data_IF_879230958175
#
_entry.id   IF_879230958175
#
_cell.length_a   1.000
_cell.length_b   1.000
_cell.length_c   1.000
_cell.angle_alpha   90.00
_cell.angle_beta   90.00
_cell.angle_gamma   90.00
#
_symmetry.space_group_name_H-M   'P 1'
#
loop_
_entity.id
_entity.type
_entity.pdbx_description
1 polymer ?
#
# COMPACT_ATOMS: atom_id res chain seq x y z
N UNK A 1 -14.99 -50.36 -34.35
CA UNK A 1 -15.33 -48.98 -33.97
C UNK A 1 -15.71 -49.23 -32.35
N UNK A 2 -15.11 -49.96 -31.61
CA UNK A 2 -15.05 -49.93 -30.22
C UNK A 2 -13.77 -49.67 -29.38
N UNK A 3 -12.38 -49.95 -30.33
CA UNK A 3 -11.27 -49.94 -29.62
C UNK A 3 -10.83 -48.23 -28.96
N UNK A 4 -11.16 -47.30 -30.19
CA UNK A 4 -10.75 -45.92 -29.22
C UNK A 4 -11.14 -45.82 -27.75
N UNK A 5 -12.92 -45.93 -27.87
CA UNK A 5 -13.31 -45.50 -26.53
C UNK A 5 -12.42 -46.10 -25.11
N UNK A 6 -12.01 -47.32 -25.40
CA UNK A 6 -11.27 -48.09 -24.51
C UNK A 6 -9.68 -47.18 -23.84
N UNK A 7 -9.49 -46.37 -24.68
CA UNK A 7 -7.76 -45.59 -24.33
C UNK A 7 -8.26 -44.35 -23.84
N UNK A 8 -9.45 -43.58 -23.94
CA UNK A 8 -10.13 -42.37 -22.78
C UNK A 8 -10.49 -42.90 -21.95
N UNK A 9 -10.55 -43.80 -20.85
CA UNK A 9 -11.08 -44.25 -20.21
C UNK A 9 -10.19 -44.44 -18.98
N UNK A 10 -8.68 -44.41 -19.60
CA UNK A 10 -7.49 -45.19 -18.58
C UNK A 10 -7.02 -43.60 -17.71
N UNK A 11 -7.48 -42.16 -18.40
CA UNK A 11 -7.51 -40.56 -17.58
C UNK A 11 -8.71 -40.65 -17.07
N UNK A 12 -9.11 -41.03 -15.84
CA UNK A 12 -9.96 -40.68 -14.76
C UNK A 12 -9.97 -39.46 -14.42
N UNK A 13 -11.25 -38.80 -14.37
CA UNK A 13 -11.64 -37.33 -13.96
C UNK A 13 -10.88 -36.99 -12.71
N UNK A 14 -10.42 -37.68 -12.17
CA UNK A 14 -9.77 -37.62 -10.64
C UNK A 14 -8.38 -37.27 -10.52
N UNK A 15 -7.56 -36.78 -11.54
CA UNK A 15 -5.93 -36.39 -11.53
C UNK A 15 -6.08 -34.44 -12.03
N UNK A 16 -7.12 -34.04 -12.58
CA UNK A 16 -7.26 -32.35 -12.69
C UNK A 16 -7.29 -31.29 -11.75
N UNK A 17 -8.21 -32.01 -10.90
CA UNK A 17 -8.79 -31.17 -9.92
C UNK A 17 -7.83 -31.41 -8.32
N UNK A 18 -7.68 -32.82 -8.03
CA UNK A 18 -7.41 -32.99 -7.04
C UNK A 18 -5.46 -32.63 -6.77
N UNK A 19 -4.88 -33.05 -7.93
CA UNK A 19 -3.77 -32.53 -7.68
C UNK A 19 -3.08 -30.91 -7.81
N UNK A 20 -4.50 -30.20 -8.41
CA UNK A 20 -4.05 -29.16 -8.38
C UNK A 20 -4.15 -28.26 -6.92
N UNK A 21 -5.10 -29.05 -6.28
CA UNK A 21 -5.29 -28.76 -4.57
C UNK A 21 -4.21 -28.90 -3.72
N UNK A 22 -3.65 -30.39 -4.08
CA UNK A 22 -2.50 -30.98 -3.40
C UNK A 22 -1.06 -29.92 -3.57
N UNK A 23 -1.02 -29.14 -4.95
CA UNK A 23 0.33 -28.61 -4.94
C UNK A 23 -0.18 -27.32 -4.52
N UNK A 24 -1.38 -26.48 -4.33
CA UNK A 24 -1.33 -25.39 -3.65
C UNK A 24 -1.30 -25.47 -2.31
N UNK A 25 -1.90 -26.27 -1.10
CA UNK A 25 -1.67 -26.65 -0.21
C UNK A 25 -0.01 -27.15 -0.08
N UNK A 26 0.72 -27.77 -0.53
CA UNK A 26 2.19 -27.86 -0.36
C UNK A 26 2.82 -26.98 -0.43
N UNK A 27 2.54 -25.95 -1.60
CA UNK A 27 2.79 -24.85 -2.18
C UNK A 27 3.17 -23.88 -0.96
N UNK A 28 1.84 -23.61 -0.46
CA UNK A 28 1.45 -22.76 0.87
C UNK A 28 2.08 -23.09 2.21
N UNK A 29 2.35 -24.26 2.35
CA UNK A 29 3.09 -24.34 3.41
C UNK A 29 4.37 -24.01 3.44
N UNK A 30 5.08 -24.89 1.96
CA UNK A 30 6.74 -24.49 1.98
C UNK A 30 6.37 -22.86 1.63
N UNK A 31 5.68 -21.81 1.32
CA UNK A 31 6.24 -20.52 1.09
C UNK A 31 6.11 -20.46 2.35
N UNK A 32 5.34 -20.68 3.53
CA UNK A 32 5.39 -20.04 4.59
C UNK A 32 6.09 -20.81 5.86
N UNK A 33 6.89 -21.52 5.60
CA UNK A 33 8.04 -21.76 6.06
C UNK A 33 9.50 -21.33 5.97
N UNK A 34 9.59 -21.56 4.29
CA UNK A 34 10.70 -21.10 4.10
C UNK A 34 10.87 -19.21 3.26
N UNK A 35 9.81 -18.65 3.01
CA UNK A 35 9.88 -17.39 2.90
C UNK A 35 8.83 -16.54 3.96
N UNK A 36 7.97 -16.78 4.18
CA UNK A 36 7.26 -15.76 4.54
C UNK A 36 7.59 -15.44 6.34
N UNK A 37 7.84 -16.61 7.07
CA UNK A 37 8.67 -16.91 8.66
C UNK A 37 9.85 -15.95 8.47
N UNK A 38 10.23 -15.89 7.21
CA UNK A 38 12.01 -14.85 7.36
C UNK A 38 12.05 -13.52 6.82
N UNK A 39 10.73 -12.94 6.21
CA UNK A 39 10.57 -11.98 5.92
C UNK A 39 10.99 -10.49 6.73
N UNK A 40 11.65 -10.05 7.01
CA UNK A 40 12.26 -9.36 7.93
C UNK A 40 12.31 -7.84 7.20
N UNK A 41 11.58 -6.51 7.85
CA UNK A 41 11.51 -5.49 6.98
C UNK A 41 12.83 -4.35 7.24
N UNK A 42 13.50 -3.83 5.49
CA UNK A 42 14.53 -3.00 5.87
C UNK A 42 13.65 -1.72 6.00
N UNK A 43 13.57 -1.41 7.57
CA UNK A 43 13.21 -0.60 8.16
C UNK A 43 13.54 0.98 7.26
N UNK A 44 15.04 0.99 7.09
CA UNK A 44 15.98 2.11 6.49
C UNK A 44 15.35 2.80 5.17
N UNK A 45 14.83 1.09 4.31
CA UNK A 45 14.97 1.48 2.73
C UNK A 45 13.01 2.00 2.91
N UNK A 46 12.43 1.61 4.18
CA UNK A 46 10.91 2.00 3.62
C UNK A 46 10.57 3.74 4.51
N UNK A 47 11.93 4.27 5.64
CA UNK A 47 11.55 5.07 5.74
C UNK A 47 12.31 6.44 4.52
N UNK A 48 13.00 6.01 4.13
CA UNK A 48 13.64 7.01 3.00
C UNK A 48 12.11 7.08 1.95
N UNK A 49 11.62 5.88 1.52
CA UNK A 49 10.96 5.91 0.66
C UNK A 49 9.45 6.60 1.37
N UNK A 50 9.30 6.63 2.80
CA UNK A 50 8.02 7.13 2.99
C UNK A 50 7.91 8.67 2.69
N UNK A 51 9.50 9.37 3.04
CA UNK A 51 10.16 10.43 3.37
C UNK A 51 9.90 11.44 2.05
N UNK A 52 10.25 10.22 0.50
CA UNK A 52 10.21 10.89 -0.16
C UNK A 52 8.77 11.26 -0.90
N UNK A 53 8.03 10.39 -0.46
CA UNK A 53 6.96 10.09 -1.19
C UNK A 53 6.12 11.70 -1.57
N UNK A 54 5.44 11.46 -2.61
CA UNK A 54 4.68 12.83 -3.15
C UNK A 54 3.39 12.90 -2.60
N UNK A 55 2.92 11.51 -2.12
CA UNK A 55 1.63 11.12 -1.88
C UNK A 55 0.98 11.71 -0.54
N UNK A 56 1.96 11.86 0.04
CA UNK A 56 2.03 13.08 1.47
C UNK A 56 1.19 14.17 1.94
N UNK A 57 1.11 14.51 0.67
CA UNK A 57 0.32 16.04 0.49
C UNK A 57 -0.71 16.42 0.86
N UNK A 58 -1.60 14.92 0.33
CA UNK A 58 -2.84 15.05 0.88
C UNK A 58 -3.84 15.61 2.18
N UNK A 59 -2.52 15.06 3.48
CA UNK A 59 -2.16 15.16 4.67
C UNK A 59 -2.49 16.82 4.74
N UNK A 60 -2.05 17.72 4.25
CA UNK A 60 -2.08 19.05 3.66
C UNK A 60 -3.49 19.52 3.43
N UNK A 61 -4.17 18.95 2.97
CA UNK A 61 -5.11 19.57 2.15
C UNK A 61 -6.42 20.32 3.15
N UNK A 62 -6.67 19.58 4.52
CA UNK A 62 -7.48 20.30 5.18
C UNK A 62 -7.17 21.31 6.27
N UNK A 63 -5.68 21.52 5.85
CA UNK A 63 -4.60 22.87 6.39
C UNK A 63 -4.33 24.27 5.46
N UNK A 64 -3.97 23.60 4.61
CA UNK A 64 -3.41 24.67 3.37
C UNK A 64 -4.60 24.96 1.82
N UNK A 65 -5.17 23.92 1.84
CA UNK A 65 -6.55 23.81 0.96
C UNK A 65 -5.99 22.88 -0.03
N UNK A 66 -6.66 22.09 -1.08
CA UNK A 66 -6.10 21.49 -1.98
C UNK A 66 -5.37 21.69 -3.19
N UNK A 67 -5.67 23.50 -4.00
CA UNK A 67 -4.60 24.24 -4.37
C UNK A 67 -3.40 24.43 -4.50
N UNK A 68 -3.20 24.88 -2.87
CA UNK A 68 -2.38 25.18 -2.07
C UNK A 68 -1.23 23.65 -2.20
N UNK A 69 -1.53 22.78 -1.79
CA UNK A 69 -1.36 20.97 -1.73
C UNK A 69 -0.73 20.87 -2.91
N UNK A 70 -1.45 21.29 -4.41
CA UNK A 70 -1.39 20.47 -5.32
C UNK A 70 -0.29 21.15 -5.83
N UNK A 71 -0.04 22.41 -5.57
CA UNK A 71 1.37 23.74 -6.06
C UNK A 71 2.79 22.75 -5.61
N UNK A 72 1.99 22.67 -4.55
CA UNK A 72 3.92 22.23 -3.39
C UNK A 72 4.12 21.04 -4.07
N UNK A 73 3.18 19.82 -4.18
CA UNK A 73 3.55 18.49 -5.24
C UNK A 73 4.08 19.01 -6.39
N UNK A 74 3.36 19.44 -7.13
CA UNK A 74 3.89 19.99 -8.40
C UNK A 74 5.22 20.37 -8.87
N UNK A 75 5.52 21.73 -6.97
CA UNK A 75 6.93 21.99 -7.35
C UNK A 75 8.14 20.91 -6.55
N UNK A 76 7.72 20.09 -5.80
CA UNK A 76 8.42 19.00 -5.34
C UNK A 76 8.79 18.16 -6.56
N UNK A 77 8.00 17.65 -7.45
CA UNK A 77 8.69 16.72 -8.29
C UNK A 77 8.82 17.60 -9.19
N UNK A 78 9.18 18.66 -10.04
CA UNK A 78 9.71 19.68 -11.02
C UNK A 78 10.80 19.47 -10.55
N UNK A 79 10.94 19.73 -9.18
CA UNK A 79 12.56 20.76 -8.54
C UNK A 79 13.28 18.96 -7.90
N UNK A 80 12.79 17.98 -7.81
CA UNK A 80 12.89 16.86 -7.12
C UNK A 80 13.62 17.14 -5.65
N UNK A 81 12.84 17.83 -5.10
CA UNK A 81 13.11 18.21 -3.86
C UNK A 81 11.73 17.83 -2.81
N UNK A 82 12.12 17.48 -1.53
CA UNK A 82 10.80 17.01 -0.58
C UNK A 82 9.72 17.96 -0.25
N UNK A 83 8.21 17.65 -0.68
CA UNK A 83 7.91 18.58 0.03
C UNK A 83 7.78 19.05 1.21
N UNK A 84 8.33 18.71 2.14
CA UNK A 84 8.87 20.29 3.13
C UNK A 84 9.72 20.78 2.61
N UNK A 85 10.75 20.94 1.65
CA UNK A 85 11.32 21.72 0.95
C UNK A 85 10.71 22.61 0.13
N UNK A 86 9.98 22.28 -0.72
CA UNK A 86 9.00 22.72 -1.59
C UNK A 86 7.93 23.49 -1.08
N UNK A 87 7.34 22.94 -0.06
CA UNK A 87 6.16 24.01 1.06
C UNK A 87 6.98 24.74 1.79
N UNK A 88 7.66 25.02 2.42
CA UNK A 88 8.85 26.04 3.06
C UNK A 88 9.40 26.80 2.32
N UNK A 89 9.31 26.69 0.86
CA UNK A 89 10.25 27.58 -0.11
C UNK A 89 8.95 28.57 -0.59
N UNK A 90 7.78 27.74 -1.08
CA UNK A 90 6.45 28.49 -1.44
C UNK A 90 6.08 29.42 -0.35
N UNK A 91 6.35 29.35 0.84
CA UNK A 91 6.12 29.72 2.13
C UNK A 91 4.34 29.64 3.06
N UNK A 92 4.61 28.54 2.00
CA UNK A 92 2.78 28.33 2.08
C UNK A 92 2.77 27.31 3.87
N UNK A 93 3.66 26.79 3.87
CA UNK A 93 4.13 25.81 5.54
C UNK A 93 5.64 26.11 5.96
N UNK A 94 5.70 26.51 7.56
CA UNK A 94 6.56 25.96 8.00
C UNK A 94 7.48 24.71 8.40
N UNK A 95 8.33 24.28 8.56
CA UNK A 95 9.30 22.88 8.72
C UNK A 95 8.48 22.52 9.75
N UNK A 96 8.43 23.46 10.74
CA UNK A 96 7.64 22.65 12.15
C UNK A 96 6.10 22.25 11.98
N UNK A 97 5.21 23.14 11.13
CA UNK A 97 3.87 23.04 11.21
C UNK A 97 3.92 21.38 10.00
N UNK A 98 4.49 21.45 9.12
CA UNK A 98 4.78 20.21 8.06
C UNK A 98 5.04 19.03 9.22
N UNK A 99 5.67 18.88 10.03
CA UNK A 99 6.15 18.02 10.97
C UNK A 99 5.52 17.66 11.67
N UNK A 100 4.15 18.19 12.19
CA UNK A 100 3.21 18.48 12.58
C UNK A 100 2.14 17.85 12.35
N UNK A 101 2.12 18.19 10.76
CA UNK A 101 0.54 17.80 10.47
C UNK A 101 0.65 16.68 9.44
N UNK A 102 2.33 16.53 8.51
CA UNK A 102 2.35 15.14 8.46
C UNK A 102 3.11 14.13 8.72
N UNK A 103 2.05 13.06 9.33
CA UNK A 103 2.09 12.56 10.45
C UNK A 103 1.49 11.10 9.59
N UNK A 104 2.63 10.06 8.61
CA UNK A 104 2.33 8.90 8.46
C UNK A 104 1.54 7.60 9.13
N UNK A 105 1.80 7.76 10.28
CA UNK A 105 1.38 6.57 11.36
C UNK A 105 0.05 6.80 11.38
N UNK A 106 -0.55 8.43 11.11
CA UNK A 106 -2.20 8.93 11.25
C UNK A 106 -2.72 8.31 10.20
N UNK A 107 -2.13 8.04 9.24
CA UNK A 107 -2.82 8.31 7.64
C UNK A 107 -2.96 6.65 7.22
N UNK A 108 -2.98 5.76 8.18
CA UNK A 108 -3.22 4.44 8.12
C UNK A 108 -4.31 3.57 8.36
N UNK A 109 -5.06 4.59 8.82
CA UNK A 109 -6.39 4.17 9.33
C UNK A 109 -6.95 5.37 8.97
N UNK A 110 -8.81 5.35 8.74
CA UNK A 110 -9.39 6.24 8.61
C UNK A 110 -10.11 7.23 9.47
N UNK A 111 -9.64 8.59 9.52
CA UNK A 111 -9.90 9.43 10.31
C UNK A 111 -9.05 9.13 11.68
N UNK A 112 -7.91 9.90 11.37
CA UNK A 112 -6.86 10.51 12.39
C UNK A 112 -8.04 11.70 13.64
N UNK A 113 -8.71 11.26 14.46
CA UNK A 113 -9.39 12.48 15.62
C UNK A 113 -9.93 13.86 14.85
N UNK A 114 -10.86 13.29 14.16
CA UNK A 114 -11.52 15.03 14.22
C UNK A 114 -13.74 14.23 14.07
N UNK A 115 -13.72 13.38 13.95
CA UNK A 115 -15.35 12.96 14.15
C UNK A 115 -15.86 12.07 14.81
N UNK A 116 -16.03 12.62 16.22
CA UNK A 116 -16.55 12.19 17.21
C UNK A 116 -17.92 12.84 16.89
N UNK A 117 -18.58 12.50 15.90
CA UNK A 117 -20.15 13.18 16.06
C UNK A 117 -20.70 11.64 15.54
N UNK A 118 -21.89 11.38 16.33
CA UNK A 118 -22.54 10.24 16.57
C UNK A 118 -23.16 9.73 15.62
N UNK A 119 -22.26 8.99 14.94
CA UNK A 119 -22.76 8.04 14.17
C UNK A 119 -23.50 6.60 14.61
N UNK A 120 -24.48 6.65 15.42
CA UNK A 120 -25.21 6.04 16.41
C UNK A 120 -26.66 5.87 16.16
N UNK A 121 -27.69 6.70 15.19
CA UNK A 121 -28.91 6.67 15.05
C UNK A 121 -29.28 6.34 13.77
N UNK A 122 -29.07 4.96 13.04
CA UNK A 122 -29.97 4.18 12.02
C UNK A 122 -30.03 2.80 12.42
#
# INVERSE_FOLDING_TARGET
MKLCQRVYTVVSPQTLDLQSIKLLAEASVSFAENCVRGIQPNIDRIDELMRSSLMLVTALNPHIGYDNAAAIAKKAYKDNTTLKQAGVELGLVTAAQFDAWVRPDMMTSPGGETLVLPVAKL
#
